data_IF_552188550401
#
_entry.id   IF_552188550401
#
_cell.length_a   1.000
_cell.length_b   1.000
_cell.length_c   1.000
_cell.angle_alpha   90.00
_cell.angle_beta   90.00
_cell.angle_gamma   90.00
#
_symmetry.space_group_name_H-M   'P 1'
#
loop_
_entity.id
_entity.type
_entity.pdbx_description
1 polymer ?
#
# COMPACT_ATOMS: atom_id res chain seq x y z
N UNK A 1 -0.41 7.35 15.21
CA UNK A 1 -1.29 7.54 15.00
C UNK A 1 -0.94 6.80 13.20
N UNK A 2 -0.29 7.90 12.64
CA UNK A 2 0.45 7.41 11.63
C UNK A 2 1.41 6.14 11.08
N UNK A 3 2.09 5.80 12.65
CA UNK A 3 2.97 5.42 12.43
C UNK A 3 2.20 3.64 12.70
N UNK A 4 1.42 4.01 13.66
CA UNK A 4 0.74 2.51 13.97
C UNK A 4 -0.06 1.94 13.19
N UNK A 5 -0.63 2.48 12.02
CA UNK A 5 -1.14 2.27 10.66
C UNK A 5 -0.23 1.56 9.62
N UNK A 6 1.15 1.89 9.17
CA UNK A 6 2.46 1.63 9.33
C UNK A 6 3.10 0.17 9.67
N UNK A 7 2.88 0.55 10.72
CA UNK A 7 3.03 -1.09 11.68
C UNK A 7 2.25 -2.03 11.52
N UNK A 8 1.09 -1.88 11.30
CA UNK A 8 0.22 -2.74 10.81
C UNK A 8 0.33 -3.71 9.81
N UNK A 9 0.03 -2.51 8.58
CA UNK A 9 0.67 -2.75 6.68
C UNK A 9 1.92 -4.03 7.24
N UNK A 10 2.77 -3.49 7.35
CA UNK A 10 4.00 -3.89 8.00
C UNK A 10 3.94 -5.10 8.00
N UNK A 11 3.27 -5.39 9.37
CA UNK A 11 2.96 -6.94 9.42
C UNK A 11 2.16 -7.85 9.02
N UNK A 12 1.03 -7.26 8.61
CA UNK A 12 0.22 -7.64 7.29
C UNK A 12 1.53 -8.50 6.51
N UNK A 13 1.81 -7.65 5.87
CA UNK A 13 2.99 -7.82 4.02
C UNK A 13 4.00 -8.60 4.69
N UNK A 14 4.43 -8.75 6.06
CA UNK A 14 5.32 -9.92 6.85
C UNK A 14 4.44 -11.62 6.94
N UNK A 15 3.12 -11.32 7.61
CA UNK A 15 2.81 -12.49 7.57
C UNK A 15 2.21 -13.13 6.28
N UNK A 16 2.22 -12.44 5.43
CA UNK A 16 2.00 -13.26 3.88
C UNK A 16 3.51 -13.78 3.34
N UNK A 17 4.73 -13.44 4.05
CA UNK A 17 5.99 -13.62 3.73
C UNK A 17 6.61 -12.29 2.48
N UNK A 18 6.31 -11.26 2.69
CA UNK A 18 7.12 -10.80 1.80
C UNK A 18 8.50 -9.55 3.11
N UNK A 19 9.41 -9.59 2.56
CA UNK A 19 9.94 -8.51 3.23
C UNK A 19 9.77 -6.90 3.25
N UNK A 20 9.11 -6.60 4.29
CA UNK A 20 8.81 -5.17 4.49
C UNK A 20 9.23 -4.43 5.46
N UNK A 21 9.28 -3.45 5.40
CA UNK A 21 10.18 -2.34 6.26
C UNK A 21 9.16 -1.01 6.55
N UNK A 22 9.12 -0.83 7.76
CA UNK A 22 8.90 0.64 7.54
C UNK A 22 10.17 1.92 7.36
N UNK A 23 10.32 3.11 6.86
CA UNK A 23 11.30 3.62 6.50
C UNK A 23 11.25 4.68 7.68
N UNK A 24 12.44 4.41 8.15
CA UNK A 24 13.46 5.34 9.49
C UNK A 24 12.92 7.43 9.28
N UNK A 25 12.17 7.94 10.02
CA UNK A 25 12.30 9.16 10.00
C UNK A 25 13.20 9.71 10.03
N UNK A 26 13.79 9.06 10.72
CA UNK A 26 15.56 10.15 11.21
C UNK A 26 16.61 9.48 9.54
N UNK A 27 17.09 10.43 9.03
CA UNK A 27 17.86 10.18 7.61
C UNK A 27 16.74 10.04 6.82
N UNK A 28 15.08 10.49 6.59
CA UNK A 28 14.23 10.79 5.52
C UNK A 28 14.87 11.87 4.74
N UNK A 29 14.67 11.58 3.19
CA UNK A 29 15.30 12.55 2.55
C UNK A 29 14.47 12.89 1.38
N UNK A 30 14.89 13.67 0.52
CA UNK A 30 14.01 13.80 -0.91
C UNK A 30 13.67 12.61 -1.60
N UNK A 31 14.91 11.58 -1.85
CA UNK A 31 14.57 10.08 -1.93
C UNK A 31 13.71 9.65 -1.11
N UNK A 32 13.62 9.62 -0.26
CA UNK A 32 12.76 8.24 0.75
C UNK A 32 11.13 9.21 1.48
N UNK A 33 10.90 8.91 0.29
CA UNK A 33 9.43 9.75 -0.05
C UNK A 33 7.92 8.63 0.70
N UNK A 34 8.61 7.76 0.87
CA UNK A 34 7.85 6.57 1.05
C UNK A 34 7.55 5.91 2.63
N UNK A 35 6.13 5.62 3.51
CA UNK A 35 5.99 5.66 4.94
C UNK A 35 6.59 3.96 4.92
N UNK A 36 6.73 2.97 3.74
CA UNK A 36 6.94 1.06 4.07
C UNK A 36 8.03 1.16 2.18
N UNK A 37 8.57 0.20 2.72
CA UNK A 37 9.01 -0.30 1.85
C UNK A 37 9.15 -2.05 1.54
N UNK A 38 9.31 -2.22 0.79
CA UNK A 38 8.92 -4.09 0.16
C UNK A 38 9.46 -4.69 -0.69
N UNK A 39 10.58 -5.42 -0.16
CA UNK A 39 11.32 -6.29 -1.16
C UNK A 39 10.79 -6.98 -1.70
N UNK A 40 11.23 -6.91 -3.64
CA UNK A 40 10.23 -7.72 -4.27
C UNK A 40 11.61 -8.60 -4.97
N UNK A 41 10.67 -9.23 -5.89
CA UNK A 41 12.26 -10.29 -6.28
C UNK A 41 12.30 -9.91 -7.51
N UNK A 42 11.14 -9.31 -8.49
CA UNK A 42 11.61 -8.90 -9.72
C UNK A 42 12.41 -7.72 -10.21
N UNK A 43 12.75 -7.24 -9.11
CA UNK A 43 13.67 -5.79 -9.50
C UNK A 43 14.07 -5.80 -8.24
N UNK A 44 15.54 -4.65 -7.91
CA UNK A 44 16.23 -4.71 -7.49
C UNK A 44 15.99 -3.85 -6.48
N UNK A 45 14.94 -2.58 -6.76
CA UNK A 45 14.74 -1.16 -5.49
C UNK A 45 13.07 -1.90 -5.29
N UNK A 46 13.36 -1.72 -3.79
CA UNK A 46 11.91 -2.01 -2.99
C UNK A 46 10.91 -1.11 -3.71
N UNK A 47 9.40 -1.58 -3.47
CA UNK A 47 8.69 -1.13 -3.67
C UNK A 47 8.21 -0.32 -2.52
N UNK A 48 8.03 1.28 -3.10
CA UNK A 48 7.73 2.05 -1.94
C UNK A 48 6.20 2.30 -1.87
N UNK A 49 6.07 2.48 -0.64
CA UNK A 49 3.73 2.55 0.10
C UNK A 49 4.10 4.01 0.78
N UNK A 50 3.10 4.25 0.36
CA UNK A 50 2.51 5.46 1.51
C UNK A 50 1.22 5.05 2.30
N UNK A 51 0.97 4.91 3.51
CA UNK A 51 0.02 4.72 4.46
C UNK A 51 -0.81 6.01 4.70
N UNK A 52 -1.72 6.06 4.47
CA UNK A 52 -2.94 7.19 4.86
C UNK A 52 -3.96 6.60 5.89
N UNK A 53 -4.38 7.05 6.88
CA UNK A 53 -5.24 6.68 7.46
C UNK A 53 -6.42 7.67 7.87
N UNK A 54 -7.46 7.73 7.31
CA UNK A 54 -8.61 8.35 7.95
C UNK A 54 -9.89 7.70 8.30
N UNK A 55 -10.13 9.03 9.23
CA UNK A 55 -11.76 8.51 9.98
C UNK A 55 -12.58 7.34 9.80
N UNK A 56 -12.61 7.42 7.94
CA UNK A 56 -13.68 6.43 7.15
C UNK A 56 -13.13 7.00 5.59
N UNK A 57 -13.16 5.53 5.05
CA UNK A 57 -12.77 5.62 3.31
C UNK A 57 -14.29 5.94 3.04
N UNK A 58 -14.87 6.40 1.26
CA UNK A 58 -15.64 6.47 0.90
C UNK A 58 -16.46 4.90 0.56
N UNK A 59 -17.24 4.86 1.32
CA UNK A 59 -18.37 4.09 1.25
C UNK A 59 -18.24 3.21 -0.04
N UNK A 60 -18.53 4.22 -1.26
CA UNK A 60 -18.51 4.23 -2.67
C UNK A 60 -17.91 2.69 -2.97
N UNK A 61 -16.76 3.13 -2.61
CA UNK A 61 -14.97 2.54 -3.23
C UNK A 61 -15.17 0.89 -2.88
N UNK A 62 -15.65 0.89 -1.21
CA UNK A 62 -15.68 -1.00 -1.13
C UNK A 62 -16.97 -1.29 -1.73
N UNK A 63 -18.50 -0.42 -2.10
CA UNK A 63 -19.50 -1.43 -2.52
C UNK A 63 -18.85 -1.20 -3.84
N UNK A 64 -18.60 -0.90 -4.53
CA UNK A 64 -17.97 -0.98 -5.86
C UNK A 64 -16.89 -2.01 -5.75
N UNK A 65 -15.99 -2.40 -4.92
CA UNK A 65 -14.99 -3.07 -5.08
C UNK A 65 -15.63 -4.61 -4.77
N UNK A 66 -16.70 -4.48 -4.05
CA UNK A 66 -17.80 -6.16 -3.79
C UNK A 66 -17.07 -6.92 -3.50
N UNK A 67 -17.24 -7.95 -3.98
CA UNK A 67 -16.46 -9.25 -4.45
C UNK A 67 -15.47 -9.12 -5.69
N UNK A 68 -15.44 -8.09 -6.18
CA UNK A 68 -14.42 -8.29 -7.64
C UNK A 68 -12.85 -7.85 -6.88
N UNK A 69 -11.74 -8.52 -7.90
CA UNK A 69 -10.55 -8.62 -6.95
C UNK A 69 -9.78 -7.57 -7.27
N UNK A 70 -10.47 -6.42 -8.09
CA UNK A 70 -10.00 -5.13 -8.33
C UNK A 70 -10.95 -3.93 -8.59
N UNK A 71 -11.12 -2.40 -8.01
CA UNK A 71 -11.65 -1.88 -8.96
C UNK A 71 -10.68 -0.86 -9.52
N UNK A 72 -10.59 -0.53 -10.71
CA UNK A 72 -9.87 0.65 -11.28
C UNK A 72 -10.90 1.77 -11.76
N UNK A 73 -10.61 2.83 -10.90
CA UNK A 73 -10.81 4.32 -11.25
C UNK A 73 -10.26 5.53 -11.85
N UNK A 74 -10.94 6.51 -11.90
CA UNK A 74 -9.93 7.84 -12.36
C UNK A 74 -11.41 8.49 -12.65
N UNK A 75 -10.55 9.84 -12.54
CA UNK A 75 -11.14 11.03 -12.73
C UNK A 75 -11.25 11.52 -14.37
N UNK A 76 -11.97 12.37 -14.82
CA UNK A 76 -12.46 12.82 -16.30
C UNK A 76 -10.70 13.36 -16.98
N UNK A 77 -10.25 13.78 -16.24
CA UNK A 77 -8.85 14.09 -16.54
C UNK A 77 -7.76 13.38 -15.77
N UNK A 78 -7.71 12.88 -15.21
CA UNK A 78 -7.11 12.24 -14.25
C UNK A 78 -6.56 10.26 -14.98
N UNK A 79 -5.39 10.38 -14.37
CA UNK A 79 -4.74 9.22 -14.66
C UNK A 79 -5.78 7.84 -13.48
N UNK A 80 -5.94 6.76 -14.21
CA UNK A 80 -6.73 5.87 -13.64
C UNK A 80 -6.03 5.00 -12.67
N UNK A 81 -6.63 4.92 -11.15
CA UNK A 81 -5.88 4.01 -10.24
C UNK A 81 -6.45 2.67 -9.93
N UNK A 82 -5.38 2.13 -9.59
CA UNK A 82 -5.91 0.39 -9.10
C UNK A 82 -6.28 0.39 -7.82
N UNK A 83 -6.97 -0.09 -7.01
CA UNK A 83 -7.86 -0.15 -5.90
C UNK A 83 -8.20 -2.19 -5.33
N UNK A 84 -7.14 -2.61 -4.86
CA UNK A 84 -6.80 -3.97 -4.55
C UNK A 84 -7.04 -4.32 -2.85
N UNK A 85 -7.94 -5.04 -2.43
CA UNK A 85 -7.52 -5.04 -0.54
C UNK A 85 -5.85 -5.80 -0.69
N UNK A 86 -5.15 -5.22 0.67
CA UNK A 86 -4.15 -5.44 1.11
C UNK A 86 -3.33 -6.58 1.08
N UNK A 87 -4.19 -7.34 1.63
CA UNK A 87 -4.25 -8.89 1.59
C UNK A 87 -3.47 -9.52 0.26
N UNK A 88 -4.43 -9.13 -1.08
CA UNK A 88 -4.44 -9.46 -2.32
C UNK A 88 -3.35 -9.32 -3.20
N UNK A 89 -3.03 -7.54 -2.45
CA UNK A 89 -1.55 -7.27 -3.09
C UNK A 89 -0.86 -7.76 -2.56
N UNK A 90 -0.35 -7.91 -1.31
CA UNK A 90 0.58 -8.66 -0.69
C UNK A 90 1.05 -10.01 -1.54
N UNK A 91 -0.09 -10.71 -1.83
CA UNK A 91 0.01 -11.88 -2.31
C UNK A 91 0.71 -12.18 -4.17
N UNK A 92 0.04 -10.82 -4.20
CA UNK A 92 0.89 -10.30 -5.89
C UNK A 92 2.16 -10.06 -5.80
N UNK A 93 2.70 -9.19 -4.38
CA UNK A 93 4.00 -8.92 -4.82
C UNK A 93 4.88 -10.31 -4.32
N UNK A 94 4.68 -11.61 -4.10
CA UNK A 94 5.12 -12.46 -3.78
C UNK A 94 5.83 -13.25 -5.17
#
# INVERSE_FOLDING_TARGET
KGYRFEAETVNLLKEHGLEAHRVPLSGATAHDKGDIRIRVHWQPEPLLGECKRRKALPQWIYDALGENDFLTMRGDRGESLTVIRTKQFAELCQ
#
